data_IF_601916656140
#
_entry.id   IF_601916656140
#
_cell.length_a   1.000
_cell.length_b   1.000
_cell.length_c   1.000
_cell.angle_alpha   90.00
_cell.angle_beta   90.00
_cell.angle_gamma   90.00
#
_symmetry.space_group_name_H-M   'P 1'
#
loop_
_entity.id
_entity.type
_entity.pdbx_description
1 polymer ?
#
# COMPACT_ATOMS: atom_id res chain seq x y z
N UNK A 1 -29.79 -44.62 21.15
CA UNK A 1 -28.66 -44.54 20.33
C UNK A 1 -29.08 -42.64 19.46
N UNK A 2 -28.68 -41.75 20.05
CA UNK A 2 -29.08 -40.66 19.77
C UNK A 2 -28.63 -39.30 20.20
N UNK A 3 -27.20 -39.33 21.19
CA UNK A 3 -26.59 -38.72 21.86
C UNK A 3 -25.12 -38.19 20.84
N UNK A 4 -24.65 -38.99 19.99
CA UNK A 4 -23.73 -38.63 19.06
C UNK A 4 -23.58 -37.69 17.87
N UNK A 5 -24.75 -37.72 17.04
CA UNK A 5 -25.43 -36.87 16.30
C UNK A 5 -25.53 -35.31 16.80
N UNK A 6 -25.62 -35.14 17.64
CA UNK A 6 -25.84 -33.66 17.77
C UNK A 6 -24.56 -33.11 18.37
N UNK A 7 -23.38 -33.64 18.40
CA UNK A 7 -22.24 -33.05 18.83
C UNK A 7 -21.01 -32.97 17.57
N UNK A 8 -21.98 -33.44 15.81
CA UNK A 8 -21.42 -33.26 14.33
C UNK A 8 -21.97 -32.24 13.94
N UNK A 9 -22.93 -31.33 14.40
CA UNK A 9 -23.89 -30.73 13.66
C UNK A 9 -23.78 -29.35 14.41
N UNK A 10 -22.64 -29.37 15.76
CA UNK A 10 -22.46 -27.84 16.39
C UNK A 10 -20.67 -27.55 16.35
N UNK A 11 -20.13 -28.69 15.01
CA UNK A 11 -18.72 -27.98 15.26
C UNK A 11 -18.59 -27.21 13.82
N UNK A 12 -19.80 -27.42 12.51
CA UNK A 12 -19.94 -26.86 11.76
C UNK A 12 -20.04 -24.97 11.54
N UNK A 13 -20.37 -24.86 11.91
CA UNK A 13 -20.28 -23.38 12.54
C UNK A 13 -19.37 -22.42 13.41
N UNK A 14 -18.67 -22.65 13.28
CA UNK A 14 -17.00 -21.84 13.39
C UNK A 14 -16.40 -21.51 12.48
N UNK A 15 -16.42 -21.63 11.67
CA UNK A 15 -15.22 -21.25 10.64
C UNK A 15 -15.67 -20.21 9.72
N UNK A 16 -16.76 -19.52 9.99
CA UNK A 16 -17.57 -18.41 9.54
C UNK A 16 -17.00 -16.90 10.01
N UNK A 17 -16.01 -16.93 11.06
CA UNK A 17 -15.51 -15.48 11.22
C UNK A 17 -14.64 -14.71 9.92
N UNK A 18 -15.54 -14.06 9.15
CA UNK A 18 -15.76 -13.45 7.81
C UNK A 18 -14.67 -12.63 8.79
N UNK A 19 -13.46 -12.24 8.52
CA UNK A 19 -13.16 -10.86 8.67
C UNK A 19 -14.36 -9.85 8.08
N UNK A 20 -14.55 -9.02 8.88
CA UNK A 20 -15.10 -7.57 8.22
C UNK A 20 -14.72 -7.45 6.69
N UNK A 21 -14.86 -7.38 5.55
CA UNK A 21 -14.40 -7.54 4.09
C UNK A 21 -14.01 -6.23 4.33
N UNK A 22 -12.71 -5.01 3.85
CA UNK A 22 -12.97 -3.96 3.50
C UNK A 22 -13.42 -3.54 2.92
N UNK A 23 -14.43 -2.06 3.13
CA UNK A 23 -14.59 -1.31 2.48
C UNK A 23 -14.40 -1.48 1.02
N UNK A 24 -14.90 -1.30 -0.23
CA UNK A 24 -14.35 -0.84 -1.77
C UNK A 24 -13.82 0.26 -2.18
N UNK A 25 -12.30 0.06 -2.43
CA UNK A 25 -11.80 0.73 -2.80
C UNK A 25 -12.48 2.44 -3.63
N UNK A 26 -12.40 3.69 -3.46
CA UNK A 26 -13.15 4.54 -4.68
C UNK A 26 -12.30 3.95 -5.49
N UNK A 27 -13.37 4.76 -6.99
CA UNK A 27 -12.40 3.92 -8.21
C UNK A 27 -11.52 4.69 -8.44
N UNK A 28 -10.80 6.33 -8.26
CA UNK A 28 -10.09 6.00 -8.43
C UNK A 28 -8.69 5.96 -8.13
N UNK A 29 -9.05 5.23 -6.86
CA UNK A 29 -7.55 4.25 -6.20
C UNK A 29 -7.78 2.72 -6.17
N UNK A 30 -8.31 2.10 -6.92
CA UNK A 30 -8.83 0.70 -7.22
C UNK A 30 -8.21 -0.31 -7.36
N UNK A 31 -7.34 0.57 -8.83
CA UNK A 31 -6.21 -0.30 -9.60
C UNK A 31 -4.70 0.13 -8.73
N UNK A 32 -4.16 0.57 -7.49
CA UNK A 32 -3.37 0.74 -6.76
C UNK A 32 -3.64 0.01 -5.02
N UNK A 33 -5.53 0.11 -4.98
CA UNK A 33 -5.26 -0.76 -3.39
C UNK A 33 -5.31 -2.16 -3.47
N UNK A 34 -3.81 -2.11 -3.35
CA UNK A 34 -3.25 -3.66 -3.02
C UNK A 34 -1.79 -3.51 -2.21
N UNK A 35 -1.66 -4.53 -1.91
CA UNK A 35 0.01 -4.68 -1.84
C UNK A 35 1.16 -4.76 -2.97
N UNK A 36 2.14 -3.97 -3.11
CA UNK A 36 3.21 -3.91 -3.86
C UNK A 36 4.49 -4.17 -3.60
N UNK A 37 5.47 -4.74 -4.17
CA UNK A 37 6.31 -5.23 -4.02
C UNK A 37 7.87 -4.46 -4.87
N UNK A 38 8.80 -3.31 -3.58
CA UNK A 38 9.72 -3.06 -4.44
C UNK A 38 10.42 -3.68 -5.25
N UNK A 39 10.76 -3.23 -6.57
CA UNK A 39 11.45 -3.92 -7.66
C UNK A 39 12.95 -3.47 -7.77
N UNK A 40 12.58 -2.04 -8.25
CA UNK A 40 14.11 -0.91 -8.33
C UNK A 40 13.34 0.46 -8.46
N UNK A 41 14.76 1.30 -8.61
CA UNK A 41 14.45 2.71 -8.53
C UNK A 41 15.39 3.26 -9.82
N UNK A 42 15.20 4.44 -9.97
CA UNK A 42 15.68 5.28 -10.84
C UNK A 42 16.71 5.84 -10.50
N UNK A 43 17.87 5.79 -11.39
CA UNK A 43 19.45 6.32 -10.82
C UNK A 43 19.79 7.03 -12.83
N UNK A 44 20.31 8.41 -12.16
CA UNK A 44 21.26 8.99 -13.19
C UNK A 44 22.35 8.41 -13.12
N UNK A 45 22.89 7.68 -14.18
CA UNK A 45 24.46 6.73 -14.37
C UNK A 45 25.22 7.89 -15.80
N UNK A 46 26.12 8.17 -15.65
CA UNK A 46 26.65 9.35 -16.72
C UNK A 46 25.48 9.82 -17.63
N UNK A 47 24.74 10.65 -16.99
CA UNK A 47 23.55 11.42 -17.36
C UNK A 47 22.49 10.61 -18.37
N UNK A 48 21.97 9.09 -18.07
CA UNK A 48 21.28 8.49 -18.33
C UNK A 48 20.38 8.24 -17.14
N UNK A 49 18.88 8.36 -17.61
CA UNK A 49 18.06 7.24 -16.35
C UNK A 49 18.38 5.86 -16.76
N UNK A 50 18.70 4.98 -15.74
CA UNK A 50 18.65 3.92 -15.67
C UNK A 50 18.16 2.97 -14.48
N UNK A 51 17.09 2.01 -14.74
CA UNK A 51 16.74 1.23 -13.35
C UNK A 51 17.36 0.26 -12.74
N UNK A 52 17.97 0.11 -11.69
CA UNK A 52 18.77 -0.42 -10.93
C UNK A 52 17.63 -1.04 -9.92
N UNK A 53 17.74 -2.49 -10.34
CA UNK A 53 17.31 -3.36 -9.16
C UNK A 53 17.60 -3.30 -7.66
N UNK A 54 16.60 -3.31 -6.87
CA UNK A 54 16.65 -3.45 -5.85
C UNK A 54 17.46 -4.87 -4.83
N UNK A 55 18.61 -5.01 -4.44
CA UNK A 55 19.25 -5.73 -4.04
C UNK A 55 19.21 -5.82 -2.56
N UNK A 56 19.02 -7.01 -2.24
CA UNK A 56 18.40 -7.78 -0.72
C UNK A 56 17.05 -7.79 -0.44
N UNK A 57 16.43 -7.38 1.31
CA UNK A 57 14.92 -7.57 1.26
C UNK A 57 14.12 -6.75 0.70
N UNK A 58 13.08 -7.32 0.37
CA UNK A 58 12.48 -6.17 -0.54
C UNK A 58 11.33 -5.07 0.20
N UNK A 59 11.40 -4.00 -0.18
CA UNK A 59 10.30 -3.07 0.33
C UNK A 59 9.50 -3.27 0.06
N UNK A 60 7.97 -3.40 0.97
CA UNK A 60 6.45 -3.38 0.31
C UNK A 60 5.77 -2.91 1.07
N UNK A 61 4.85 -2.12 0.20
CA UNK A 61 3.40 -1.07 0.84
C UNK A 61 2.50 -1.67 -0.08
N UNK A 62 1.60 -0.79 1.16
CA UNK A 62 -0.01 -1.55 0.24
C UNK A 62 -0.76 0.24 0.52
N UNK A 63 -1.43 0.17 -0.46
CA UNK A 63 -2.47 1.18 -0.42
C UNK A 63 -3.72 0.89 -0.04
N UNK A 64 -4.65 0.95 1.39
CA UNK A 64 -5.58 0.73 1.70
C UNK A 64 -6.81 1.30 0.72
N UNK A 65 -8.00 1.00 1.01
CA UNK A 65 -9.30 1.65 0.11
C UNK A 65 -9.79 2.57 0.07
N UNK A 66 -8.94 3.40 1.49
CA UNK A 66 -9.18 4.70 1.93
C UNK A 66 -7.85 5.78 1.43
N UNK A 67 -6.96 4.93 0.99
CA UNK A 67 -5.62 5.59 -0.34
C UNK A 67 -4.87 5.98 1.10
N UNK A 68 -4.98 5.28 2.26
CA UNK A 68 -3.97 4.97 3.31
C UNK A 68 -2.88 4.20 2.62
N UNK A 69 -1.55 4.60 2.50
CA UNK A 69 -0.16 3.79 2.72
C UNK A 69 0.49 3.41 4.04
N UNK A 70 0.22 1.54 3.61
CA UNK A 70 1.12 1.35 4.80
C UNK A 70 2.07 0.65 4.18
N UNK A 71 3.55 0.46 4.94
CA UNK A 71 4.74 -0.24 5.26
C UNK A 71 4.26 -1.80 5.16
N UNK A 72 5.32 -2.68 4.87
CA UNK A 72 5.40 -4.13 4.61
C UNK A 72 4.68 -4.75 6.00
N UNK A 73 4.97 -4.01 7.20
CA UNK A 73 4.73 -4.32 8.48
C UNK A 73 2.70 -4.05 9.10
N UNK A 74 2.31 -3.60 7.57
CA UNK A 74 1.09 -2.87 7.57
C UNK A 74 0.97 -1.89 9.17
N UNK A 75 1.91 -0.76 8.71
CA UNK A 75 1.95 0.45 10.03
C UNK A 75 2.13 1.83 9.29
N UNK A 76 1.49 2.40 9.34
CA UNK A 76 1.34 4.02 8.16
C UNK A 76 2.79 4.64 8.28
N UNK A 77 3.29 5.43 7.30
CA UNK A 77 4.29 5.73 7.00
C UNK A 77 4.28 6.85 7.84
N UNK A 78 5.71 7.41 8.20
CA UNK A 78 5.78 8.52 8.97
C UNK A 78 5.37 9.92 8.07
N UNK A 79 5.72 9.91 7.15
CA UNK A 79 5.65 11.13 6.29
C UNK A 79 4.66 10.61 5.02
N UNK A 80 3.26 10.67 5.62
CA UNK A 80 2.12 9.77 4.20
C UNK A 80 2.52 10.93 3.23
N UNK A 81 1.89 11.06 2.03
CA UNK A 81 1.27 11.69 1.11
C UNK A 81 -0.03 11.89 1.52
N UNK A 82 -0.65 13.48 1.35
CA UNK A 82 -1.96 14.16 1.66
C UNK A 82 -2.98 13.32 -0.20
N UNK A 83 -2.09 13.30 -0.74
CA UNK A 83 -2.69 13.35 -2.15
C UNK A 83 -2.06 12.35 -3.45
N UNK A 84 -2.74 11.42 -4.16
CA UNK A 84 -2.04 11.08 -5.24
C UNK A 84 -2.10 11.63 -6.54
N UNK A 85 -1.89 11.58 -7.72
CA UNK A 85 -1.85 11.15 -8.92
C UNK A 85 -2.20 9.88 -9.77
N UNK A 86 -3.18 9.38 -9.48
CA UNK A 86 -3.35 7.95 -10.16
C UNK A 86 -3.59 8.00 -11.08
N UNK A 87 -2.81 7.69 -12.35
CA UNK A 87 -2.99 7.97 -13.80
C UNK A 87 -3.27 9.08 -14.07
N UNK A 88 -3.28 10.02 -13.66
CA UNK A 88 -3.14 11.60 -13.84
C UNK A 88 -4.83 11.89 -13.17
N UNK A 89 -5.20 11.29 -12.18
CA UNK A 89 -6.56 11.40 -11.74
C UNK A 89 -6.48 11.85 -10.09
N UNK A 90 -6.60 13.00 -9.78
CA UNK A 90 -6.18 13.19 -8.42
C UNK A 90 -6.99 12.36 -7.69
N UNK A 91 -6.43 11.98 -6.28
CA UNK A 91 -7.34 11.41 -5.38
C UNK A 91 -6.75 11.51 -3.88
N UNK A 92 -7.65 12.52 -3.19
CA UNK A 92 -7.11 13.00 -1.70
C UNK A 92 -7.16 12.05 -0.47
N UNK A 93 -6.44 11.77 0.28
CA UNK A 93 -5.66 10.62 1.18
C UNK A 93 -7.00 11.10 2.34
N UNK A 94 -7.66 9.86 2.84
CA UNK A 94 -8.55 10.20 4.21
C UNK A 94 -8.57 9.34 4.93
N UNK A 95 -8.03 9.02 5.89
CA UNK A 95 -8.31 7.51 6.68
C UNK A 95 -9.43 7.68 7.15
N UNK A 96 -9.94 7.03 6.81
CA UNK A 96 -11.95 6.09 6.81
C UNK A 96 -11.57 5.01 8.02
N UNK A 97 -10.43 4.33 8.61
CA UNK A 97 -10.70 3.19 9.39
C UNK A 97 -9.70 3.98 10.35
N UNK A 98 -9.80 3.37 11.52
CA UNK A 98 -8.39 3.25 12.60
C UNK A 98 -7.23 3.11 12.01
N UNK A 99 -6.33 3.84 12.11
CA UNK A 99 -4.74 3.56 12.19
C UNK A 99 -3.91 2.87 13.27
N UNK A 100 -3.18 1.82 13.06
CA UNK A 100 -2.68 1.52 13.88
C UNK A 100 -1.23 2.91 14.23
N UNK A 101 -1.02 2.68 15.39
CA UNK A 101 0.19 3.31 15.98
C UNK A 101 1.61 3.17 15.57
N UNK A 102 2.66 4.17 14.81
CA UNK A 102 4.22 3.52 14.27
C UNK A 102 4.60 4.55 14.91
N UNK A 103 5.24 3.78 16.37
CA UNK A 103 5.73 4.31 17.23
C UNK A 103 7.82 4.70 16.67
N UNK A 104 8.05 4.66 15.59
CA UNK A 104 9.44 4.60 15.20
C UNK A 104 8.71 6.75 15.04
N UNK A 105 7.68 6.82 14.10
CA UNK A 105 7.39 8.10 13.84
C UNK A 105 7.47 9.07 14.83
N UNK A 106 7.70 9.32 15.94
CA UNK A 106 6.87 10.12 17.34
C UNK A 106 8.38 10.56 17.01
N UNK A 107 9.33 10.27 16.84
CA UNK A 107 10.92 11.02 16.90
C UNK A 107 11.31 11.11 15.31
N UNK A 108 10.50 11.08 14.15
CA UNK A 108 10.85 11.44 13.20
C UNK A 108 10.32 13.01 12.90
N UNK A 109 11.20 14.07 12.68
CA UNK A 109 10.95 15.48 11.87
C UNK A 109 10.84 15.13 10.63
N UNK A 110 9.40 15.79 10.18
CA UNK A 110 8.54 14.86 8.92
C UNK A 110 8.59 16.18 7.92
N UNK A 111 9.76 16.57 6.83
CA UNK A 111 9.89 17.20 5.55
C UNK A 111 8.47 16.05 4.69
N UNK A 112 7.30 16.14 4.58
CA UNK A 112 6.28 15.22 3.49
C UNK A 112 6.79 15.30 2.25
N UNK A 113 6.67 14.85 1.38
CA UNK A 113 6.00 14.82 0.00
C UNK A 113 4.74 14.85 -0.33
N UNK A 114 3.95 16.06 -0.38
CA UNK A 114 2.70 16.02 -0.09
C UNK A 114 1.50 15.53 -1.45
N UNK A 115 2.24 15.48 -2.45
CA UNK A 115 2.11 14.69 -3.31
C UNK A 115 2.95 13.64 -4.06
N UNK A 116 2.29 12.45 -4.60
CA UNK A 116 2.86 11.14 -5.23
C UNK A 116 2.02 11.30 -6.82
N UNK A 117 2.90 10.67 -7.76
CA UNK A 117 2.67 10.55 -8.87
C UNK A 117 2.74 9.13 -9.37
N UNK A 118 1.44 8.60 -9.80
CA UNK A 118 1.20 7.29 -9.57
C UNK A 118 1.33 6.62 -11.29
N UNK A 119 1.89 6.40 -11.56
CA UNK A 119 1.80 5.60 -13.09
C UNK A 119 1.83 3.84 -12.88
N UNK A 120 0.16 3.56 -13.03
CA UNK A 120 0.15 2.00 -13.03
C UNK A 120 -0.51 1.35 -14.29
N UNK A 121 0.38 0.53 -14.79
CA UNK A 121 -0.38 -0.46 -15.25
C UNK A 121 -0.51 -2.16 -15.11
N UNK A 122 -1.33 -2.47 -15.38
CA UNK A 122 -1.55 -4.49 -15.16
C UNK A 122 -0.70 -4.07 -13.99
N UNK A 123 0.29 -5.00 -13.51
CA UNK A 123 0.96 -5.36 -12.35
C UNK A 123 2.14 -4.48 -11.84
N UNK A 124 2.29 -4.18 -12.47
CA UNK A 124 3.68 -2.86 -12.81
C UNK A 124 2.77 -0.91 -11.85
N UNK A 125 3.62 -0.89 -11.16
CA UNK A 125 3.45 0.47 -10.85
C UNK A 125 4.65 0.96 -10.96
N UNK A 126 4.76 2.76 -10.94
CA UNK A 126 5.73 3.35 -11.06
C UNK A 126 5.26 4.56 -10.23
N UNK A 127 6.06 4.82 -8.97
CA UNK A 127 5.85 5.79 -7.80
C UNK A 127 6.93 6.63 -8.19
N UNK A 128 5.83 8.07 -8.76
CA UNK A 128 7.22 9.32 -8.45
C UNK A 128 7.12 10.16 -7.24
N UNK A 129 8.12 10.57 -6.53
CA UNK A 129 7.69 11.42 -5.28
C UNK A 129 8.31 12.51 -5.12
N UNK A 130 8.31 13.57 -4.10
CA UNK A 130 9.19 14.87 -3.62
C UNK A 130 9.45 15.47 -4.80
N UNK A 131 8.80 16.11 -5.76
CA UNK A 131 8.96 17.03 -5.97
C UNK A 131 9.70 18.16 -5.17
N UNK A 132 10.55 18.92 -5.97
CA UNK A 132 11.72 19.05 -7.67
C UNK A 132 11.97 17.87 -7.76
N UNK A 133 13.09 17.01 -6.59
CA UNK A 133 13.45 15.68 -7.15
C UNK A 133 13.36 14.53 -8.01
N UNK A 134 12.06 14.14 -7.57
CA UNK A 134 11.25 13.72 -8.55
C UNK A 134 11.26 12.10 -8.52
N UNK A 135 12.24 11.43 -7.65
CA UNK A 135 12.55 10.27 -7.22
C UNK A 135 11.55 9.04 -7.96
N UNK A 136 11.98 8.34 -8.65
CA UNK A 136 11.02 7.06 -9.33
C UNK A 136 11.28 5.91 -8.65
N UNK A 137 10.50 5.03 -8.21
CA UNK A 137 10.53 3.57 -7.58
C UNK A 137 9.36 2.79 -8.38
N UNK A 138 10.18 1.67 -8.55
CA UNK A 138 9.14 -0.05 -9.41
C UNK A 138 8.27 -0.56 -8.76
N UNK A 139 7.65 -1.18 -8.70
CA UNK A 139 6.77 -2.04 -8.00
C UNK A 139 6.19 -3.26 -8.73
N UNK A 140 6.03 -4.41 -8.31
CA UNK A 140 4.69 -5.53 -9.01
C UNK A 140 4.03 -6.02 -7.79
N UNK A 141 2.73 -5.70 -7.94
CA UNK A 141 1.91 -6.05 -7.46
C UNK A 141 1.73 -7.59 -6.91
N UNK A 142 1.40 -8.01 -5.61
CA UNK A 142 1.79 -9.01 -4.82
C UNK A 142 0.16 -9.78 -4.81
#
# INVERSE_FOLDING_TARGET
>A
MMKKLFFALMISLTLVACKEDDPEPQPEIATIADTWKQTAYEKTVDGKKVWIPVDGEPTYISFRFDGVVLDGKGLPLCCPPDAYYVNGVLFEVKPKAELPVNNVCMTVDCIGCATWDIEQTGDEMILTYCKPVNMKLKFIRQ
#
